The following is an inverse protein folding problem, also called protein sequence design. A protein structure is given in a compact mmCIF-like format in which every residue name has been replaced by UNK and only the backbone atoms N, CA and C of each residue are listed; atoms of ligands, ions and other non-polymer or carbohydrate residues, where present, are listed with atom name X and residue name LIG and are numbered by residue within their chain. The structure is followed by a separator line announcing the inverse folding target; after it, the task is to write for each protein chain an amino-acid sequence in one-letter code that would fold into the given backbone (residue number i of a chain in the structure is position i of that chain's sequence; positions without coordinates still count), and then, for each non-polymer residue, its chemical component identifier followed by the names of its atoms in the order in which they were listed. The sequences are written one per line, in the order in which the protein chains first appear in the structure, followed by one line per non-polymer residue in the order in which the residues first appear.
data_IF_183652677196
#
_entry.id   IF_183652677196
#
_cell.length_a   1.000
_cell.length_b   1.000
_cell.length_c   1.000
_cell.angle_alpha   90.00
_cell.angle_beta   90.00
_cell.angle_gamma   90.00
#
_symmetry.space_group_name_H-M   'P 1'
#
loop_
_entity.id
_entity.type
_entity.pdbx_description
1 polymer ?
#
# COMPACT_ATOMS: atom_id res chain seq x y z
N UNK A 1 8.11 -2.73 10.72
CA UNK A 1 7.12 -1.36 11.08
C UNK A 1 5.90 -1.98 9.97
N UNK A 2 4.70 -1.72 10.63
CA UNK A 2 3.41 -2.34 10.06
C UNK A 2 2.70 -1.37 9.94
N UNK A 3 2.40 -1.10 7.99
CA UNK A 3 1.36 -0.48 7.28
C UNK A 3 -0.16 -0.73 7.76
N UNK A 4 -0.98 -0.08 7.90
CA UNK A 4 -2.64 0.02 7.51
C UNK A 4 -2.84 -0.13 6.25
N UNK A 5 -3.43 -1.42 5.64
CA UNK A 5 -4.11 -1.50 4.52
C UNK A 5 -5.72 -0.75 4.52
N UNK A 6 -6.17 -0.01 3.46
CA UNK A 6 -7.10 0.64 2.71
C UNK A 6 -8.48 -0.72 3.34
N UNK A 7 -9.29 -0.52 3.38
CA UNK A 7 -10.64 -1.57 3.70
C UNK A 7 -11.05 -1.86 2.42
N UNK A 8 -10.76 -2.73 1.82
CA UNK A 8 -11.47 -3.06 0.59
C UNK A 8 -13.35 -3.50 0.64
N UNK A 9 -13.82 -3.21 1.58
CA UNK A 9 -15.22 -2.91 1.65
C UNK A 9 -15.81 -2.47 3.38
N UNK A 10 -16.34 -1.00 2.86
CA UNK A 10 -17.04 -0.53 4.01
C UNK A 10 -17.61 -1.79 4.52
N UNK A 11 -18.01 -3.08 4.38
CA UNK A 11 -18.63 -3.39 4.93
C UNK A 11 -18.29 -4.93 5.27
N UNK A 12 -16.97 -4.76 5.36
CA UNK A 12 -16.49 -5.92 5.76
C UNK A 12 -15.90 -6.15 7.47
N UNK A 13 -16.40 -6.63 8.35
CA UNK A 13 -15.84 -6.35 9.71
C UNK A 13 -14.34 -7.32 9.33
N UNK A 14 -13.42 -7.12 9.27
CA UNK A 14 -12.02 -7.71 8.90
C UNK A 14 -11.03 -6.35 9.80
N UNK A 15 -10.55 -6.73 10.95
CA UNK A 15 -9.58 -6.19 11.81
C UNK A 15 -8.61 -5.19 10.62
N UNK A 16 -8.49 -4.04 10.98
CA UNK A 16 -7.63 -3.58 10.26
C UNK A 16 -5.95 -4.22 9.91
N UNK A 17 -6.19 -4.81 8.55
CA UNK A 17 -5.34 -5.11 8.34
C UNK A 17 -3.80 -4.81 8.37
N UNK A 18 -2.67 -5.08 9.03
CA UNK A 18 -1.93 -4.56 9.64
C UNK A 18 -1.08 -5.50 8.32
N UNK A 19 -0.14 -4.65 7.10
CA UNK A 19 0.68 -5.35 6.14
C UNK A 19 2.27 -4.81 6.72
N UNK A 20 3.56 -5.68 6.94
CA UNK A 20 4.46 -5.71 6.76
C UNK A 20 5.28 -5.29 5.55
N UNK A 21 6.12 -4.83 5.71
CA UNK A 21 6.98 -5.21 4.73
C UNK A 21 7.71 -5.92 3.60
N UNK A 22 7.97 -6.90 4.75
CA UNK A 22 8.08 -8.55 4.36
C UNK A 22 7.07 -8.80 3.81
N UNK A 23 5.94 -8.91 4.13
CA UNK A 23 4.66 -9.43 3.56
C UNK A 23 4.24 -8.75 1.88
N UNK A 24 4.53 -7.69 1.98
CA UNK A 24 4.61 -6.77 0.90
C UNK A 24 5.25 -7.28 0.01
N UNK A 25 6.41 -7.65 0.07
CA UNK A 25 7.28 -8.02 -0.67
C UNK A 25 7.22 -9.65 -0.87
N UNK A 26 6.76 -10.12 -0.33
CA UNK A 26 6.66 -11.90 -0.10
C UNK A 26 5.09 -12.01 -1.43
N UNK A 27 4.37 -11.07 -1.05
CA UNK A 27 3.36 -11.25 -2.03
C UNK A 27 4.13 -10.59 -3.47
N UNK A 28 4.54 -9.49 -3.62
CA UNK A 28 5.22 -9.32 -5.14
C UNK A 28 6.36 -10.16 -5.48
N UNK A 29 6.84 -10.90 -4.64
CA UNK A 29 7.86 -11.82 -5.01
C UNK A 29 6.96 -13.26 -6.15
N UNK A 30 6.24 -13.57 -5.07
CA UNK A 30 5.02 -14.02 -5.00
C UNK A 30 4.05 -14.03 -6.68
N UNK A 31 4.22 -12.59 -6.79
CA UNK A 31 3.07 -12.02 -8.00
C UNK A 31 3.85 -12.29 -9.32
N UNK A 32 5.18 -12.29 -9.03
CA UNK A 32 6.44 -11.65 -10.06
C UNK A 32 6.17 -10.99 -11.10
N UNK A 33 5.89 -10.72 -12.41
CA UNK A 33 6.50 -9.96 -13.64
C UNK A 33 5.35 -9.02 -13.65
N UNK A 34 3.98 -9.16 -13.16
CA UNK A 34 2.87 -9.26 -12.66
C UNK A 34 2.78 -7.89 -11.66
N UNK A 35 3.44 -7.43 -11.19
CA UNK A 35 3.84 -6.56 -9.84
C UNK A 35 3.09 -7.24 -8.78
N UNK A 36 2.49 -6.48 -7.78
CA UNK A 36 1.53 -5.89 -6.44
C UNK A 36 1.07 -4.44 -6.28
N UNK A 37 -0.09 -4.53 -6.34
CA UNK A 37 -1.25 -3.29 -5.85
C UNK A 37 -1.60 -3.76 -4.26
N UNK A 38 -1.05 -1.96 -3.90
CA UNK A 38 -1.74 -2.40 -2.43
C UNK A 38 -2.13 -1.08 -2.27
N UNK A 39 -3.14 -1.02 -1.99
CA UNK A 39 -4.22 -0.04 -0.96
C UNK A 39 -3.75 0.35 0.38
N UNK A 40 -3.57 1.47 0.70
CA UNK A 40 -2.91 2.22 1.98
C UNK A 40 -4.06 2.97 2.41
N UNK A 41 -4.16 3.05 3.78
CA UNK A 41 -5.00 3.83 4.31
C UNK A 41 -4.67 5.34 4.34
N UNK A 42 -5.16 6.59 4.69
CA UNK A 42 -4.62 7.57 4.17
C UNK A 42 -4.33 7.81 5.56
N UNK A 43 -4.69 7.15 6.99
CA UNK A 43 -4.17 7.09 8.49
C UNK A 43 -2.68 6.89 8.50
N UNK A 44 -2.29 6.28 7.26
CA UNK A 44 -0.53 5.60 6.80
C UNK A 44 0.12 7.23 7.17
N UNK A 45 1.10 7.13 8.02
CA UNK A 45 1.88 7.99 7.80
C UNK A 45 3.25 8.23 6.87
N UNK A 46 3.08 9.60 6.36
CA UNK A 46 4.43 9.44 5.09
C UNK A 46 5.06 9.08 5.19
N UNK A 47 6.04 8.99 6.25
CA UNK A 47 7.52 8.43 6.77
C UNK A 47 7.39 7.05 6.37
N UNK A 48 6.23 6.29 6.58
CA UNK A 48 6.62 4.57 6.19
C UNK A 48 6.49 4.60 4.76
N UNK A 49 5.48 5.39 4.08
CA UNK A 49 5.53 5.53 2.82
C UNK A 49 6.64 5.49 2.11
N UNK A 50 7.25 6.44 2.25
CA UNK A 50 8.98 6.55 1.82
C UNK A 50 9.92 5.85 1.96
N UNK A 51 9.22 5.01 3.26
CA UNK A 51 10.48 4.19 3.92
C UNK A 51 10.22 2.62 2.51
N UNK A 52 8.95 2.53 2.46
CA UNK A 52 8.37 1.72 1.99
C UNK A 52 9.22 1.56 0.39
N UNK A 53 9.13 3.16 -0.24
CA UNK A 53 9.34 3.13 -1.69
C UNK A 53 11.34 2.93 -1.52
N UNK A 54 12.13 3.51 -0.43
CA UNK A 54 13.00 3.08 -0.06
C UNK A 54 13.50 1.49 -0.15
N UNK A 55 13.06 0.49 0.66
CA UNK A 55 13.01 -0.54 0.74
C UNK A 55 12.47 -1.33 -0.94
N UNK A 56 11.75 -0.93 -1.47
CA UNK A 56 11.63 -1.75 -2.42
C UNK A 56 12.55 -1.11 -3.47
N UNK A 57 12.74 0.06 -3.55
CA UNK A 57 14.15 0.38 -4.60
C UNK A 57 15.36 -0.32 -4.39
N UNK A 58 15.36 -0.49 -3.16
CA UNK A 58 17.02 -1.10 -2.59
C UNK A 58 16.86 -2.65 -3.71
N UNK A 59 15.46 -3.50 -3.19
CA UNK A 59 15.41 -4.79 -4.16
C UNK A 59 15.26 -4.30 -5.47
N UNK A 60 15.44 -3.08 -6.44
CA UNK A 60 15.50 -3.17 -7.85
C UNK A 60 13.96 -3.23 -8.71
N UNK A 61 13.04 -3.21 -7.26
CA UNK A 61 11.45 -3.17 -8.20
C UNK A 61 11.18 -1.07 -8.03
N UNK A 62 9.77 -1.09 -8.94
CA UNK A 62 9.39 0.19 -9.55
C UNK A 62 8.43 0.17 -8.82
N UNK A 63 8.42 1.09 -7.56
CA UNK A 63 7.30 1.59 -6.75
C UNK A 63 7.15 3.12 -7.43
N UNK A 64 5.20 2.45 -7.25
CA UNK A 64 4.50 4.06 -7.82
C UNK A 64 3.63 3.93 -7.13
N UNK A 65 3.53 5.89 -6.02
CA UNK A 65 2.10 6.07 -4.81
C UNK A 65 1.22 6.94 -6.01
N UNK A 66 0.33 6.41 -5.62
CA UNK A 66 -0.63 7.45 -5.87
C UNK A 66 -1.95 7.54 -4.46
N UNK A 67 -2.93 9.13 -4.55
CA UNK A 67 -3.24 9.33 -4.09
C UNK A 67 -4.57 9.25 -4.75
N UNK A 68 -5.82 7.90 -4.21
CA UNK A 68 -6.75 7.85 -5.27
C UNK A 68 -8.23 8.09 -4.57
N UNK A 69 -8.77 9.30 -4.77
CA UNK A 69 -9.85 10.28 -4.47
C UNK A 69 -10.76 9.20 -4.77
N UNK A 70 -11.89 8.84 -3.97
CA UNK A 70 -12.96 8.13 -4.26
C UNK A 70 -14.18 9.31 -3.91
N UNK A 71 -14.34 10.25 -3.70
CA UNK A 71 -15.31 11.23 -3.35
C UNK A 71 -14.80 12.60 -3.66
N UNK A 72 -15.78 13.31 -4.22
CA UNK A 72 -15.93 14.45 -4.24
C UNK A 72 -15.30 15.48 -2.83
N UNK A 73 -15.53 15.02 -1.90
CA UNK A 73 -14.69 15.60 -0.57
C UNK A 73 -13.04 15.15 -0.61
N UNK A 74 -12.14 16.35 -0.16
CA UNK A 74 -10.52 16.35 -0.29
C UNK A 74 -10.40 15.58 1.02
N UNK A 75 -11.22 14.95 2.12
CA UNK A 75 -10.79 13.84 2.67
C UNK A 75 -10.76 12.20 2.81
N UNK A 76 -11.80 12.31 1.53
CA UNK A 76 -11.80 10.80 1.35
C UNK A 76 -10.74 10.04 -0.10
N UNK A 77 -9.74 9.96 0.69
CA UNK A 77 -8.31 9.45 -0.52
C UNK A 77 -8.30 8.18 0.63
N UNK A 78 -7.34 7.67 -0.76
CA UNK A 78 -6.73 6.53 -0.22
C UNK A 78 -5.05 6.24 -0.64
N UNK A 79 -4.16 5.53 -0.64
CA UNK A 79 -2.96 5.87 -0.86
C UNK A 79 -2.97 4.24 -1.85
N UNK A 80 -3.07 4.36 -3.26
CA UNK A 80 -2.62 3.73 -4.11
C UNK A 80 -0.97 2.79 -4.42
N UNK A 81 -0.50 1.90 -4.26
CA UNK A 81 1.16 1.51 -4.04
C UNK A 81 1.11 -0.11 -5.21
N UNK A 82 1.63 0.84 -6.18
CA UNK A 82 1.95 -0.19 -7.10
C UNK A 82 3.79 -0.41 -7.06
N UNK A 83 3.73 -1.98 -6.83
CA UNK A 83 5.24 -2.44 -6.66
C UNK A 83 5.57 -3.37 -7.93
N UNK A 84 6.36 -3.05 -8.61
CA UNK A 84 6.43 -3.67 -10.43
C UNK A 84 7.86 -4.49 -10.14
#
# INVERSE_FOLDING_TARGET
MELKLAKESLKADIKANTITFEAMAKKVEESGSKGAIFYLDRENAEKDLKKLESFFKGKNHHTLIRELRYSMDTKDYIYEVHVL
#
